data_IF_787806680306
#
_entry.id   IF_787806680306
#
_cell.length_a   1.000
_cell.length_b   1.000
_cell.length_c   1.000
_cell.angle_alpha   90.00
_cell.angle_beta   90.00
_cell.angle_gamma   90.00
#
_symmetry.space_group_name_H-M   'P 1'
#
loop_
_entity.id
_entity.type
_entity.pdbx_description
1 polymer ?
#
# COMPACT_ATOMS: atom_id res chain seq x y z
N UNK A 1 -10.77 -25.68 13.57
CA UNK A 1 -9.41 -24.60 14.40
C UNK A 1 -8.54 -23.94 13.03
N UNK A 2 -8.97 -22.78 12.54
CA UNK A 2 -8.29 -21.84 11.86
C UNK A 2 -7.18 -21.57 12.56
N UNK A 3 -5.78 -21.96 11.96
CA UNK A 3 -4.71 -21.45 12.49
C UNK A 3 -4.43 -20.06 12.15
N UNK A 4 -4.12 -19.10 13.23
CA UNK A 4 -4.23 -17.47 12.63
C UNK A 4 -2.87 -17.68 11.80
N UNK A 5 -2.89 -17.16 10.56
CA UNK A 5 -2.03 -16.99 9.66
C UNK A 5 -1.47 -15.72 9.64
N UNK A 6 -0.39 -15.82 9.79
CA UNK A 6 0.90 -14.87 10.77
C UNK A 6 0.49 -14.02 9.57
N UNK A 7 0.38 -12.35 9.91
CA UNK A 7 0.20 -11.18 9.33
C UNK A 7 1.21 -10.67 8.67
N UNK A 8 2.01 -11.11 7.88
CA UNK A 8 3.51 -10.63 7.69
C UNK A 8 3.86 -9.02 7.47
N UNK A 9 2.35 -8.34 7.27
CA UNK A 9 2.39 -7.11 7.42
C UNK A 9 1.13 -6.08 8.32
N UNK A 10 2.46 -5.96 9.68
CA UNK A 10 1.26 -5.21 10.53
C UNK A 10 1.09 -3.64 10.35
N UNK A 11 1.81 -3.18 9.18
CA UNK A 11 2.44 -1.64 9.00
C UNK A 11 1.33 -1.17 8.11
N UNK A 12 0.90 -2.08 6.86
CA UNK A 12 -0.07 -1.82 5.58
C UNK A 12 -1.77 -2.54 5.60
N UNK A 13 -2.40 -1.64 5.43
CA UNK A 13 -3.85 -2.42 5.35
C UNK A 13 -4.45 -1.97 3.90
N UNK A 14 -4.99 -2.61 3.52
CA UNK A 14 -6.04 -2.07 2.18
C UNK A 14 -7.05 -1.93 2.75
N UNK A 15 -7.51 -0.22 1.92
CA UNK A 15 -8.89 0.45 2.04
C UNK A 15 -9.85 0.76 0.99
N UNK A 16 -11.27 1.06 1.07
CA UNK A 16 -11.82 1.89 0.38
C UNK A 16 -12.57 3.00 0.94
N UNK A 17 -12.71 3.87 -0.60
CA UNK A 17 -12.74 5.45 0.21
C UNK A 17 -13.82 5.59 -1.28
N UNK A 18 -15.09 5.97 -0.44
CA UNK A 18 -16.05 6.95 -1.50
C UNK A 18 -16.50 7.83 -0.70
N UNK A 19 -16.45 9.71 -0.78
CA UNK A 19 -17.05 10.72 -0.40
C UNK A 19 -16.97 10.99 1.05
N UNK A 20 -15.58 10.27 1.35
CA UNK A 20 -14.85 10.53 2.59
C UNK A 20 -15.19 9.54 3.94
N UNK A 21 -15.80 8.14 3.31
CA UNK A 21 -16.31 7.41 3.91
C UNK A 21 -15.18 6.16 3.49
N UNK A 22 -14.41 5.87 4.55
CA UNK A 22 -13.53 4.97 4.52
C UNK A 22 -13.82 3.26 5.21
N UNK A 23 -14.01 2.18 4.06
CA UNK A 23 -14.26 0.76 4.42
C UNK A 23 -13.00 -0.25 4.37
N UNK A 24 -13.03 -1.17 4.92
CA UNK A 24 -12.08 -2.53 4.64
C UNK A 24 -12.07 -2.69 2.75
N UNK A 25 -10.87 -2.87 2.68
CA UNK A 25 -10.84 -2.74 0.99
C UNK A 25 -10.23 -3.88 0.70
N UNK A 26 -10.19 -4.95 1.87
CA UNK A 26 -10.67 -6.25 1.37
C UNK A 26 -11.64 -7.26 0.46
N UNK A 27 -13.00 -6.57 0.93
CA UNK A 27 -13.78 -6.45 0.26
C UNK A 27 -14.24 -6.02 -1.10
N UNK A 28 -15.05 -6.10 -2.03
CA UNK A 28 -15.22 -5.66 -3.27
C UNK A 28 -16.97 -4.88 -3.47
N UNK A 29 -16.45 -3.31 -2.96
CA UNK A 29 -17.74 -2.62 -3.25
C UNK A 29 -17.76 -1.85 -4.74
N UNK A 30 -17.10 -2.51 -5.78
CA UNK A 30 -17.25 -2.03 -6.84
C UNK A 30 -17.05 -0.79 -7.49
N UNK A 31 -17.35 -0.08 -8.40
CA UNK A 31 -16.11 1.17 -8.92
C UNK A 31 -16.80 2.28 -8.32
N UNK A 32 -17.72 2.46 -7.82
CA UNK A 32 -17.81 3.61 -6.90
C UNK A 32 -16.92 4.25 -5.86
N UNK A 33 -16.32 2.99 -5.01
CA UNK A 33 -15.25 2.67 -4.20
C UNK A 33 -13.49 3.27 -4.69
N UNK A 34 -12.78 3.70 -4.36
CA UNK A 34 -11.30 4.05 -4.82
C UNK A 34 -10.72 2.82 -3.77
N UNK A 35 -9.85 1.99 -4.38
CA UNK A 35 -9.06 1.24 -3.30
C UNK A 35 -7.88 1.75 -3.22
N UNK A 36 -7.39 1.91 -1.82
CA UNK A 36 -6.25 2.22 -1.29
C UNK A 36 -5.01 1.13 -0.64
N UNK A 37 -3.94 1.08 -0.97
CA UNK A 37 -2.48 0.73 0.19
C UNK A 37 -2.27 1.53 1.19
N UNK A 38 -2.70 2.00 2.24
CA UNK A 38 -2.70 2.39 3.92
C UNK A 38 -1.33 2.24 4.41
N UNK A 39 -0.76 2.94 4.74
CA UNK A 39 0.64 2.61 5.35
C UNK A 39 0.56 3.53 6.84
N UNK A 40 0.44 2.78 7.65
CA UNK A 40 0.55 3.40 9.26
C UNK A 40 1.36 4.25 9.55
N UNK A 41 1.49 4.87 10.19
CA UNK A 41 2.42 6.06 11.06
C UNK A 41 2.67 5.90 12.78
N UNK A 42 2.41 4.99 12.93
CA UNK A 42 2.24 4.41 14.65
C UNK A 42 3.41 4.06 14.87
N UNK A 43 3.63 4.39 16.22
CA UNK A 43 4.81 4.05 17.03
C UNK A 43 4.83 2.67 16.99
N UNK A 44 4.00 2.00 17.21
CA UNK A 44 3.85 0.27 17.05
C UNK A 44 4.10 -0.21 16.05
N UNK A 45 4.23 0.69 14.48
CA UNK A 45 4.24 0.04 12.93
C UNK A 45 5.66 -1.04 13.15
N UNK A 46 5.87 -2.10 13.20
CA UNK A 46 6.70 -2.87 12.87
C UNK A 46 6.99 -3.55 12.11
N UNK A 47 8.06 -3.70 11.17
CA UNK A 47 8.56 -4.62 9.74
C UNK A 47 8.70 -5.80 10.63
N UNK A 48 9.49 -6.58 10.14
CA UNK A 48 10.28 -8.08 10.14
C UNK A 48 11.72 -7.59 10.22
N UNK A 49 12.29 -6.42 9.99
CA UNK A 49 13.61 -5.69 9.84
C UNK A 49 13.56 -4.20 10.88
N UNK A 50 12.30 -4.31 11.85
CA UNK A 50 12.46 -3.55 12.89
C UNK A 50 11.43 -2.33 12.88
N UNK A 51 11.08 -1.41 14.14
CA UNK A 51 10.29 -0.30 14.07
C UNK A 51 10.55 0.91 13.09
N UNK A 52 9.65 1.11 12.23
CA UNK A 52 9.63 2.37 11.44
C UNK A 52 9.28 3.30 12.84
N UNK A 53 10.61 4.58 12.19
CA UNK A 53 10.58 5.91 12.92
C UNK A 53 8.92 6.38 13.01
N UNK A 54 8.52 7.29 13.96
CA UNK A 54 7.45 8.03 13.84
C UNK A 54 8.13 9.30 12.11
N UNK A 55 7.02 8.95 11.74
CA UNK A 55 6.55 10.49 11.05
C UNK A 55 7.43 9.85 9.25
N UNK A 56 7.65 8.55 9.21
CA UNK A 56 8.25 7.79 7.91
C UNK A 56 7.04 7.84 7.29
N UNK A 57 5.79 7.88 7.00
CA UNK A 57 4.57 7.83 6.19
C UNK A 57 4.98 8.95 5.79
N UNK A 58 4.97 10.58 6.48
CA UNK A 58 4.34 11.73 5.70
C UNK A 58 6.03 11.85 4.82
N UNK A 59 7.33 11.36 5.11
CA UNK A 59 8.52 11.66 4.68
C UNK A 59 8.19 10.85 2.79
N UNK A 60 7.71 9.73 3.10
CA UNK A 60 7.06 9.16 1.64
C UNK A 60 6.23 9.89 1.58
N UNK A 61 5.37 10.09 1.56
CA UNK A 61 4.41 11.36 1.21
C UNK A 61 5.13 12.01 0.50
N UNK A 62 6.13 13.22 0.98
CA UNK A 62 6.73 14.10 0.41
C UNK A 62 7.53 13.80 -0.49
N UNK A 63 8.37 12.90 -0.67
CA UNK A 63 8.83 12.35 -1.80
C UNK A 63 7.91 11.88 -2.97
N UNK A 64 7.20 11.64 -2.67
CA UNK A 64 5.72 11.24 -3.46
C UNK A 64 5.49 12.24 -4.44
N UNK A 65 5.52 13.63 -3.72
CA UNK A 65 5.03 14.84 -4.32
C UNK A 65 6.47 15.42 -4.89
N UNK A 66 7.21 15.13 -4.56
CA UNK A 66 8.85 16.03 -5.35
C UNK A 66 8.81 14.59 -6.68
N UNK A 67 8.48 12.94 -6.68
CA UNK A 67 8.51 12.30 -7.96
C UNK A 67 7.55 12.64 -8.55
N UNK A 68 6.76 13.58 -8.44
CA UNK A 68 5.21 13.75 -9.10
C UNK A 68 5.75 15.60 -10.54
N UNK A 69 6.67 16.29 -9.56
CA UNK A 69 7.25 17.10 -9.97
C UNK A 69 8.45 16.65 -11.08
N UNK A 70 9.22 15.71 -10.71
CA UNK A 70 9.95 15.23 -11.33
C UNK A 70 9.11 14.53 -12.66
N UNK A 71 8.27 14.87 -12.89
CA UNK A 71 6.94 13.95 -14.00
C UNK A 71 7.35 12.53 -13.60
N UNK A 72 7.42 11.65 -13.14
CA UNK A 72 7.65 10.53 -12.67
C UNK A 72 5.87 9.86 -12.57
N UNK A 73 6.13 8.80 -13.57
CA UNK A 73 4.40 8.38 -13.61
C UNK A 73 4.37 7.31 -11.60
N UNK A 74 2.97 8.09 -11.11
CA UNK A 74 2.76 7.61 -9.94
C UNK A 74 1.36 7.08 -9.78
N UNK A 75 0.90 6.14 -9.10
CA UNK A 75 -0.51 6.55 -8.45
C UNK A 75 -0.78 7.31 -7.90
N UNK A 76 -2.61 7.59 -7.91
CA UNK A 76 -2.76 8.99 -6.85
C UNK A 76 -2.79 8.63 -5.23
N UNK A 77 -1.99 9.87 -4.46
CA UNK A 77 -1.77 9.35 -3.64
C UNK A 77 -3.16 10.21 -2.80
N UNK A 78 -3.38 10.06 -1.58
CA UNK A 78 -3.60 10.65 -0.11
C UNK A 78 -3.11 10.44 1.12
N UNK A 79 -3.78 10.90 1.69
CA UNK A 79 -3.31 10.50 3.38
C UNK A 79 -5.01 10.75 4.43
N UNK A 80 -4.72 10.62 5.93
CA UNK A 80 -5.08 10.23 6.77
C UNK A 80 -4.81 11.25 8.01
N UNK A 81 -5.35 11.90 8.52
CA UNK A 81 -4.54 12.67 10.12
C UNK A 81 -5.74 11.38 10.99
N UNK A 82 -5.19 11.45 12.05
CA UNK A 82 -5.59 10.50 13.05
C UNK A 82 -4.76 11.05 14.43
N UNK A 83 -5.51 11.94 15.12
CA UNK A 83 -4.61 12.97 16.18
C UNK A 83 -3.09 13.20 15.84
N UNK A 84 -2.07 12.82 16.42
CA UNK A 84 -0.92 13.26 15.86
C UNK A 84 0.04 12.14 15.02
N UNK A 85 -0.78 11.00 14.08
CA UNK A 85 0.02 10.36 13.15
C UNK A 85 -0.36 10.64 11.70
N UNK A 86 0.08 10.39 10.82
CA UNK A 86 0.19 10.70 9.26
C UNK A 86 0.02 9.33 8.59
N UNK A 87 -1.02 9.08 8.14
CA UNK A 87 -1.04 8.06 7.58
C UNK A 87 -1.14 8.14 5.72
N UNK A 88 -0.22 7.52 5.18
CA UNK A 88 -0.14 7.67 3.45
C UNK A 88 -1.19 6.34 3.12
N UNK A 89 -1.55 7.13 2.37
CA UNK A 89 -2.57 6.44 1.68
C UNK A 89 -1.69 6.21 -0.35
N UNK A 90 -2.10 4.91 -1.09
CA UNK A 90 -1.49 5.38 -2.35
C UNK A 90 -2.61 4.06 -2.76
N UNK A 91 -3.15 4.89 -3.84
CA UNK A 91 -4.25 3.97 -5.29
C UNK A 91 -3.75 2.98 -5.37
N UNK A 92 -4.15 1.69 -5.29
CA UNK A 92 -4.12 0.55 -6.14
C UNK A 92 -3.89 0.61 -7.68
N UNK A 93 -3.07 0.27 -8.19
CA UNK A 93 -2.68 0.51 -10.05
C UNK A 93 -3.20 -0.97 -10.50
N UNK A 94 -3.51 -1.96 -9.67
CA UNK A 94 -4.10 -3.08 -10.19
C UNK A 94 -5.01 -3.63 -10.37
N UNK A 95 -5.94 -2.34 -9.91
CA UNK A 95 -7.61 -2.36 -10.43
C UNK A 95 -8.12 -1.36 -11.70
N UNK A 96 -8.84 -1.87 -12.57
CA UNK A 96 -9.53 -1.02 -13.67
C UNK A 96 -10.54 -1.18 -13.50
N UNK A 97 -11.50 0.04 -13.93
CA UNK A 97 -13.23 -0.29 -14.57
C UNK A 97 -12.97 -0.54 -15.76
N UNK A 98 -13.55 -2.00 -15.90
CA UNK A 98 -14.01 -2.25 -17.15
C UNK A 98 -15.89 -2.19 -17.47
N UNK A 99 -16.26 -1.32 -18.10
CA UNK A 99 -17.52 -1.08 -18.43
C UNK A 99 -18.61 -1.47 -17.03
N UNK A 100 -17.90 -0.53 -16.42
CA UNK A 100 -18.80 -0.50 -14.99
C UNK A 100 -18.71 -1.70 -13.77
N UNK A 101 -17.65 -2.70 -14.48
CA UNK A 101 -16.89 -3.94 -13.35
C UNK A 101 -15.51 -3.29 -12.78
N UNK A 102 -15.33 -3.87 -11.59
CA UNK A 102 -14.07 -3.31 -10.90
C UNK A 102 -13.66 -4.63 -11.48
N UNK A 103 -12.26 -5.01 -12.77
CA UNK A 103 -11.57 -5.93 -13.04
C UNK A 103 -9.84 -5.42 -12.68
N UNK A 104 -9.56 -7.17 -11.78
CA UNK A 104 -8.12 -6.70 -11.58
C UNK A 104 -6.87 -7.37 -12.82
N UNK A 105 -6.37 -6.02 -12.80
CA UNK A 105 -5.10 -6.49 -13.24
C UNK A 105 -3.69 -7.02 -13.02
N UNK A 106 -3.67 -7.85 -13.83
CA UNK A 106 -2.07 -8.68 -13.36
C UNK A 106 -0.72 -8.02 -13.01
N UNK A 107 -0.14 -7.87 -12.51
CA UNK A 107 1.25 -7.63 -11.96
C UNK A 107 2.00 -8.35 -11.34
N UNK A 108 3.70 -8.48 -12.03
CA UNK A 108 4.71 -9.16 -11.19
C UNK A 108 5.67 -8.11 -11.04
N UNK A 109 6.29 -7.81 -10.08
CA UNK A 109 7.80 -7.43 -9.82
C UNK A 109 8.59 -8.24 -10.74
N UNK A 110 9.91 -7.73 -11.00
CA UNK A 110 11.25 -8.05 -11.76
C UNK A 110 11.56 -9.04 -10.99
N UNK A 111 11.70 -9.27 -9.11
CA UNK A 111 11.75 -10.60 -8.95
C UNK A 111 10.94 -11.48 -8.91
N UNK A 112 9.45 -11.10 -9.13
CA UNK A 112 8.41 -12.51 -9.15
C UNK A 112 8.95 -13.04 -10.28
N UNK A 113 9.21 -12.54 -11.81
CA UNK A 113 9.60 -12.67 -12.93
C UNK A 113 10.55 -13.26 -13.06
N UNK A 114 11.53 -13.03 -12.14
CA UNK A 114 13.23 -13.74 -12.46
C UNK A 114 13.07 -15.02 -11.21
N UNK A 115 12.21 -14.92 -10.45
CA UNK A 115 12.10 -16.12 -9.47
C UNK A 115 13.05 -15.94 -8.24
N UNK A 116 13.51 -14.74 -8.34
CA UNK A 116 14.21 -14.18 -7.36
C UNK A 116 13.88 -14.32 -6.02
N UNK A 117 14.67 -15.17 -4.88
CA UNK A 117 14.51 -15.34 -3.28
C UNK A 117 14.59 -13.71 -2.63
N UNK A 118 13.29 -13.40 -2.07
CA UNK A 118 13.88 -11.78 -0.94
C UNK A 118 14.84 -12.51 -0.50
N UNK A 119 14.69 -13.39 0.41
CA UNK A 119 15.24 -14.13 1.89
C UNK A 119 16.96 -14.61 1.99
N UNK A 120 17.12 -14.91 0.37
CA UNK A 120 18.77 -15.78 -0.01
C UNK A 120 19.69 -14.57 0.04
N UNK A 121 20.64 -14.61 1.49
CA UNK A 121 21.98 -13.84 1.12
C UNK A 121 22.55 -14.37 0.15
N UNK A 122 22.63 -12.87 -0.94
CA UNK A 122 23.96 -12.69 -1.78
C UNK A 122 22.80 -12.88 -3.39
N UNK A 123 21.36 -13.10 -3.39
CA UNK A 123 20.57 -12.81 -4.01
C UNK A 123 20.06 -11.54 -4.36
N UNK A 124 20.29 -10.49 -5.46
CA UNK A 124 19.30 -9.51 -5.56
C UNK A 124 17.36 -9.63 -5.30
N UNK A 125 17.68 -9.68 -4.03
CA UNK A 125 16.37 -9.69 -3.62
C UNK A 125 15.69 -8.07 -3.33
N UNK A 126 14.55 -7.36 -3.95
CA UNK A 126 13.95 -6.61 -4.09
C UNK A 126 12.55 -6.99 -3.92
N UNK A 127 11.33 -7.17 -3.18
CA UNK A 127 10.42 -7.48 -2.92
C UNK A 127 10.13 -7.19 -1.44
#
# INVERSE_FOLDING_TARGET
MATTGDRWWQGQEVKCLNEGVLKDGTENYGIDYRYFRLKFDSEDNQDRDGRAPKGMAQVEYLYSNVARECQIDMPKRNFIIDGEDFHYLIERFGLIDNSGRLDKLYYASWCGINHAHRDAAGACGYE
#
